data_IF_877176289334
#
_entry.id   IF_877176289334
#
_cell.length_a   1.000
_cell.length_b   1.000
_cell.length_c   1.000
_cell.angle_alpha   90.00
_cell.angle_beta   90.00
_cell.angle_gamma   90.00
#
_symmetry.space_group_name_H-M   'P 1'
#
loop_
_entity.id
_entity.type
_entity.pdbx_description
1 polymer ?
#
# COMPACT_ATOMS: atom_id res chain seq x y z
N UNK A 1 0.90 29.30 -0.03
CA UNK A 1 2.18 29.99 0.86
C UNK A 1 2.39 28.72 1.12
N UNK A 2 3.80 28.07 0.95
CA UNK A 2 4.10 26.82 1.47
C UNK A 2 4.80 26.53 2.77
N UNK A 3 4.55 25.65 3.42
CA UNK A 3 5.20 24.84 4.66
C UNK A 3 6.30 26.16 5.39
N UNK A 4 7.19 26.24 4.68
CA UNK A 4 8.88 27.26 5.08
C UNK A 4 7.83 28.59 5.43
N UNK A 5 7.32 29.01 4.26
CA UNK A 5 6.30 30.45 4.73
C UNK A 5 5.69 30.55 6.06
N UNK A 6 4.54 29.56 5.94
CA UNK A 6 3.92 29.70 7.14
C UNK A 6 4.22 29.60 8.28
N UNK A 7 5.48 28.53 8.47
CA UNK A 7 6.15 28.30 9.95
C UNK A 7 6.64 29.18 9.91
N UNK A 8 7.38 30.04 8.69
CA UNK A 8 8.30 31.60 9.06
C UNK A 8 7.57 32.27 9.93
N UNK A 9 6.35 32.93 9.20
CA UNK A 9 5.02 33.36 9.64
C UNK A 9 4.36 33.28 11.11
N UNK A 10 4.37 32.63 10.94
CA UNK A 10 3.88 31.93 12.67
C UNK A 10 5.20 32.26 13.72
N UNK A 11 6.40 31.98 13.57
CA UNK A 11 7.38 32.41 14.50
C UNK A 11 7.47 33.67 14.28
N UNK A 12 7.62 34.51 13.34
CA UNK A 12 7.31 35.74 13.20
C UNK A 12 6.25 36.54 14.46
N UNK A 13 5.24 35.74 14.48
CA UNK A 13 4.22 35.86 14.95
C UNK A 13 4.40 35.97 16.60
N UNK A 14 5.04 34.66 16.88
CA UNK A 14 5.79 34.53 17.97
C UNK A 14 6.40 35.42 18.62
N UNK A 15 7.62 35.66 17.99
CA UNK A 15 8.61 36.87 18.05
C UNK A 15 8.19 38.07 18.67
N UNK A 16 6.59 38.75 18.11
CA UNK A 16 6.47 39.49 17.56
C UNK A 16 5.24 39.67 19.39
N UNK A 17 5.07 38.86 19.66
CA UNK A 17 3.94 38.66 21.03
C UNK A 17 4.54 39.03 22.20
N UNK A 18 5.77 38.22 22.37
CA UNK A 18 6.91 38.13 23.22
C UNK A 18 7.52 39.18 24.02
N UNK A 19 6.67 40.33 24.41
CA UNK A 19 6.78 41.26 25.18
C UNK A 19 6.06 40.68 27.00
N UNK A 20 5.37 40.14 26.74
CA UNK A 20 4.55 40.44 28.26
C UNK A 20 3.32 39.25 28.07
N UNK A 21 3.04 38.39 27.46
CA UNK A 21 2.92 37.22 27.15
C UNK A 21 3.13 35.46 28.53
N UNK A 22 2.87 35.24 29.11
CA UNK A 22 3.77 33.95 30.02
C UNK A 22 3.84 33.13 29.01
N UNK A 23 4.93 32.44 29.32
CA UNK A 23 6.08 31.40 28.30
C UNK A 23 5.32 30.42 28.05
N UNK A 24 4.61 30.60 26.54
CA UNK A 24 3.89 30.00 25.65
C UNK A 24 4.97 28.77 25.30
N UNK A 25 4.87 27.74 25.92
CA UNK A 25 5.73 26.71 25.54
C UNK A 25 5.89 26.02 24.02
N UNK A 26 6.46 26.74 23.67
CA UNK A 26 6.83 26.92 22.27
C UNK A 26 7.05 25.54 21.38
N UNK A 27 6.92 24.65 22.29
CA UNK A 27 6.80 23.17 21.58
C UNK A 27 5.82 23.02 21.41
N UNK A 28 4.43 22.72 22.43
CA UNK A 28 3.27 22.54 22.66
C UNK A 28 2.54 23.57 20.93
N UNK A 29 3.24 24.78 21.13
CA UNK A 29 2.66 25.68 19.81
C UNK A 29 2.99 25.32 18.56
N UNK A 30 3.95 24.63 18.54
CA UNK A 30 4.85 24.15 17.24
C UNK A 30 4.20 22.61 17.02
N UNK A 31 4.02 21.85 17.93
CA UNK A 31 2.94 20.56 17.54
C UNK A 31 1.70 20.81 17.06
N UNK A 32 1.10 22.05 17.34
CA UNK A 32 -0.78 22.19 16.96
C UNK A 32 -0.36 22.70 16.08
N UNK A 33 0.42 23.59 15.60
CA UNK A 33 1.08 24.20 13.86
C UNK A 33 1.28 23.28 13.11
N UNK A 34 1.99 21.95 13.45
CA UNK A 34 2.36 20.65 13.00
C UNK A 34 1.52 19.80 12.34
N UNK A 35 0.26 20.24 13.70
CA UNK A 35 -0.76 19.41 13.11
C UNK A 35 -1.66 19.65 12.42
N UNK A 36 -1.93 21.56 12.43
CA UNK A 36 -2.67 22.23 11.30
C UNK A 36 -2.14 22.02 10.28
N UNK A 37 -0.45 22.85 9.99
CA UNK A 37 -0.21 22.23 8.79
C UNK A 37 -0.14 20.87 8.14
N UNK A 38 -0.10 19.74 8.77
CA UNK A 38 -0.51 18.58 8.02
C UNK A 38 -1.86 18.50 7.52
N UNK A 39 -2.81 18.74 8.40
CA UNK A 39 -4.04 18.96 8.39
C UNK A 39 -4.90 20.08 6.93
N UNK A 40 -3.87 20.99 6.36
CA UNK A 40 -3.58 22.03 5.10
C UNK A 40 -3.29 21.20 4.04
N UNK A 41 -2.53 19.55 4.45
CA UNK A 41 -2.08 18.92 3.05
C UNK A 41 -3.35 18.67 2.36
N UNK A 42 -2.82 18.57 1.24
CA UNK A 42 -4.01 17.73 0.04
C UNK A 42 -4.27 16.68 0.69
N UNK A 43 -5.17 15.96 0.48
CA UNK A 43 -5.76 14.58 0.96
C UNK A 43 -4.81 13.83 -0.36
N UNK A 44 -4.01 12.76 0.09
CA UNK A 44 -3.56 11.36 -0.87
C UNK A 44 -4.77 10.83 -1.41
N UNK A 45 -4.26 10.37 -3.10
CA UNK A 45 -4.91 9.64 -3.30
C UNK A 45 -4.52 8.18 -3.10
N UNK A 46 -5.54 7.06 -2.70
CA UNK A 46 -5.01 5.71 -2.55
C UNK A 46 -4.82 5.47 -4.23
N UNK A 47 -4.37 5.20 -4.87
CA UNK A 47 -3.83 4.41 -6.17
C UNK A 47 -3.12 3.19 -6.19
N UNK A 48 -3.42 2.08 -7.14
CA UNK A 48 -2.97 1.24 -7.24
C UNK A 48 -1.25 0.86 -7.59
N UNK A 49 -0.42 -0.38 -6.85
CA UNK A 49 1.05 -0.54 -6.99
C UNK A 49 1.60 0.18 -8.33
N UNK A 50 0.54 -0.48 -9.56
CA UNK A 50 1.25 -0.23 -11.12
C UNK A 50 1.80 1.32 -11.08
N UNK A 51 0.77 2.28 -10.33
CA UNK A 51 0.92 3.51 -10.54
C UNK A 51 1.62 3.96 -9.65
N UNK A 52 2.14 3.43 -8.66
CA UNK A 52 3.02 4.17 -7.60
C UNK A 52 4.37 3.56 -7.98
N UNK A 53 4.70 2.29 -8.49
CA UNK A 53 5.80 1.73 -9.47
C UNK A 53 6.26 2.63 -10.34
N UNK A 54 5.37 3.62 -10.95
CA UNK A 54 5.46 4.06 -12.19
C UNK A 54 6.05 5.56 -11.60
N UNK A 55 5.20 6.09 -10.51
CA UNK A 55 5.81 7.51 -10.12
C UNK A 55 7.06 7.20 -9.95
N UNK A 56 7.35 6.07 -8.79
CA UNK A 56 8.95 6.07 -8.43
C UNK A 56 9.92 6.34 -9.28
N UNK A 57 9.68 5.20 -10.67
CA UNK A 57 10.83 5.01 -11.17
C UNK A 57 10.74 6.31 -12.38
N UNK A 58 9.75 6.60 -12.21
CA UNK A 58 9.93 8.31 -13.31
C UNK A 58 10.62 9.19 -12.12
N UNK A 59 10.50 9.47 -10.67
CA UNK A 59 11.20 10.58 -10.13
C UNK A 59 12.80 9.97 -9.73
N UNK A 60 12.66 8.80 -9.84
CA UNK A 60 14.27 7.88 -9.52
C UNK A 60 15.04 9.02 -10.37
N UNK A 61 14.39 8.52 -11.86
CA UNK A 61 15.52 9.03 -13.10
C UNK A 61 15.40 10.78 -13.24
N UNK A 62 14.82 11.76 -12.17
CA UNK A 62 15.34 12.99 -12.18
C UNK A 62 13.61 13.42 -13.43
N UNK A 63 12.61 12.51 -13.32
CA UNK A 63 11.01 12.90 -14.32
C UNK A 63 10.48 13.97 -13.33
N UNK A 64 10.11 15.33 -13.94
CA UNK A 64 9.07 16.07 -13.29
C UNK A 64 7.55 15.79 -13.48
N UNK A 65 6.46 15.95 -12.50
CA UNK A 65 5.40 15.86 -12.01
C UNK A 65 4.35 15.72 -13.55
N UNK A 66 4.96 17.16 -14.77
CA UNK A 66 4.25 17.33 -15.76
C UNK A 66 4.96 16.00 -17.02
N UNK A 67 5.47 15.79 -16.57
CA UNK A 67 5.99 14.76 -17.78
C UNK A 67 6.13 13.19 -17.32
N UNK A 68 5.46 13.11 -16.28
CA UNK A 68 4.69 12.03 -15.24
C UNK A 68 3.80 11.90 -15.31
N UNK A 69 3.09 12.52 -15.87
CA UNK A 69 1.85 13.12 -16.07
C UNK A 69 1.61 12.88 -17.63
N UNK A 70 2.42 13.20 -18.46
CA UNK A 70 1.86 12.57 -19.87
C UNK A 70 2.26 11.94 -20.21
N UNK A 71 3.04 11.48 -19.58
CA UNK A 71 4.04 9.89 -20.52
C UNK A 71 2.64 8.62 -19.70
N UNK A 72 1.97 9.12 -18.58
CA UNK A 72 1.11 7.97 -18.32
C UNK A 72 0.22 7.49 -18.20
N UNK A 73 -0.52 8.19 -19.36
CA UNK A 73 -1.23 8.02 -20.68
C UNK A 73 -1.35 7.24 -21.44
N UNK A 74 0.32 7.24 -21.78
CA UNK A 74 0.67 6.25 -22.88
C UNK A 74 0.87 4.55 -22.40
N UNK A 75 2.10 4.43 -21.25
CA UNK A 75 2.44 3.40 -20.76
C UNK A 75 1.72 2.99 -19.42
N UNK A 76 0.32 3.28 -18.98
CA UNK A 76 -0.63 3.22 -18.01
C UNK A 76 -1.67 2.93 -18.74
N UNK A 77 -2.67 1.83 -18.70
CA UNK A 77 -4.20 1.66 -19.03
C UNK A 77 -5.21 2.94 -18.49
N UNK A 78 -4.48 4.25 -17.89
CA UNK A 78 -5.85 4.82 -17.45
C UNK A 78 -6.52 5.67 -18.62
N UNK A 79 -7.69 5.48 -18.43
CA UNK A 79 -9.20 5.49 -18.59
C UNK A 79 -9.70 7.15 -18.64
N UNK A 80 -9.23 7.83 -19.10
CA UNK A 80 -10.00 9.58 -19.58
C UNK A 80 -11.44 9.87 -18.78
N UNK A 81 -12.37 8.49 -18.87
CA UNK A 81 -14.13 8.71 -19.09
C UNK A 81 -14.21 8.41 -17.44
N UNK A 82 -13.44 8.02 -16.70
CA UNK A 82 -13.83 7.15 -15.53
C UNK A 82 -13.78 7.90 -14.10
N UNK A 83 -12.46 8.94 -14.81
CA UNK A 83 -11.92 9.77 -13.67
C UNK A 83 -10.31 9.18 -12.78
N UNK A 84 -9.78 8.09 -13.83
CA UNK A 84 -8.97 7.61 -13.18
C UNK A 84 -7.63 8.51 -13.61
N UNK A 85 -7.50 9.52 -15.03
CA UNK A 85 -6.42 9.90 -14.89
C UNK A 85 -6.52 11.21 -13.95
N UNK A 86 -7.30 12.04 -13.46
CA UNK A 86 -7.74 12.88 -12.53
C UNK A 86 -7.10 12.37 -11.58
N UNK A 87 -7.45 10.99 -10.79
CA UNK A 87 -7.40 10.62 -9.84
C UNK A 87 -5.71 10.35 -9.79
N UNK A 88 -5.08 10.15 -10.96
CA UNK A 88 -3.43 9.76 -11.41
C UNK A 88 -2.96 11.38 -10.82
N UNK A 89 -3.43 12.49 -11.49
CA UNK A 89 -3.00 13.75 -11.58
C UNK A 89 -2.37 14.08 -10.05
N UNK A 90 -3.79 14.05 -9.24
CA UNK A 90 -3.80 14.43 -7.97
C UNK A 90 -2.85 13.73 -7.22
N UNK A 91 -2.66 12.13 -7.34
CA UNK A 91 -1.70 10.97 -7.04
C UNK A 91 -0.18 11.65 -7.00
N UNK A 92 0.00 12.12 -8.24
CA UNK A 92 1.25 12.23 -8.57
C UNK A 92 1.65 14.15 -7.73
N UNK A 93 0.61 15.13 -7.95
CA UNK A 93 0.68 16.61 -7.22
C UNK A 93 0.54 16.38 -5.60
N UNK A 94 -0.73 15.86 -5.29
CA UNK A 94 -0.73 15.59 -3.68
C UNK A 94 0.33 14.62 -2.80
N UNK A 95 0.77 13.83 -3.70
CA UNK A 95 0.98 12.30 -3.50
C UNK A 95 -0.10 11.14 -3.35
N UNK A 96 0.43 10.36 -2.64
CA UNK A 96 -0.38 9.27 -2.80
C UNK A 96 -0.48 7.72 -1.57
N UNK A 97 -1.42 7.00 -1.33
CA UNK A 97 -1.32 6.02 -0.53
C UNK A 97 -1.19 4.95 -1.58
N UNK A 98 -0.93 3.69 -1.31
CA UNK A 98 -0.61 2.48 -2.35
C UNK A 98 -2.22 1.82 -1.97
N UNK A 99 -2.74 1.29 -2.35
CA UNK A 99 -3.81 0.16 -2.63
C UNK A 99 -3.01 -1.08 -2.03
N UNK A 100 -4.03 -1.60 -0.25
CA UNK A 100 -3.32 -2.72 -0.12
C UNK A 100 -2.99 -3.85 -1.12
N UNK A 101 -2.24 -4.54 -1.20
CA UNK A 101 -1.88 -5.61 -2.35
C UNK A 101 -2.95 -6.77 -2.21
N UNK A 102 -3.95 -6.88 -2.73
CA UNK A 102 -4.93 -8.66 -2.58
C UNK A 102 -3.98 -9.63 -1.87
N UNK A 103 -4.38 -10.54 -0.61
CA UNK A 103 -3.80 -11.27 -0.73
C UNK A 103 -4.70 -12.33 -0.44
N UNK A 104 -4.21 -13.23 -1.65
CA UNK A 104 -4.85 -14.82 -1.57
C UNK A 104 -4.34 -15.94 -0.78
N UNK A 105 -5.20 -16.74 -0.62
CA UNK A 105 -4.65 -18.14 -0.46
C UNK A 105 -5.20 -19.00 -1.53
N UNK A 106 -3.93 -19.72 -1.56
CA UNK A 106 -4.05 -21.03 -2.85
C UNK A 106 -4.08 -22.03 -2.03
N UNK A 107 -5.63 -22.78 -2.33
CA UNK A 107 -5.83 -23.93 -1.36
C UNK A 107 -5.60 -24.92 -2.94
N UNK A 108 -5.25 -26.32 -2.28
CA UNK A 108 -4.76 -27.19 -3.06
C UNK A 108 -5.74 -27.99 -3.45
N UNK A 109 -5.89 -28.47 -4.14
CA UNK A 109 -7.56 -29.50 -4.66
C UNK A 109 -6.89 -31.23 -4.09
N UNK A 110 -7.30 -31.25 -2.73
CA UNK A 110 -7.17 -32.52 -2.50
C UNK A 110 -7.70 -33.78 -3.67
N UNK A 111 -7.08 -34.81 -3.91
CA UNK A 111 -7.41 -36.21 -4.68
C UNK A 111 -7.69 -37.15 -3.55
N UNK A 112 -7.50 -36.82 -2.29
CA UNK A 112 -7.63 -37.72 -1.44
C UNK A 112 -9.39 -37.92 -0.76
N UNK A 113 -10.34 -37.99 -0.95
CA UNK A 113 -11.38 -38.13 0.22
C UNK A 113 -11.35 -38.23 1.75
N UNK A 114 -11.30 -36.95 2.22
CA UNK A 114 -12.94 -36.85 2.99
C UNK A 114 -12.36 -37.45 4.31
N UNK A 115 -11.58 -38.47 4.22
CA UNK A 115 -11.96 -39.60 5.94
C UNK A 115 -10.97 -39.23 7.28
N UNK A 116 -9.95 -38.67 7.21
CA UNK A 116 -9.22 -38.33 8.59
C UNK A 116 -9.23 -37.43 9.39
N UNK A 117 -9.15 -35.77 8.46
CA UNK A 117 -9.45 -34.79 9.63
C UNK A 117 -10.43 -34.26 8.64
N UNK A 118 -11.73 -34.04 8.53
CA UNK A 118 -12.35 -33.15 8.16
C UNK A 118 -12.59 -31.96 8.65
N UNK A 119 -12.08 -31.19 7.66
CA UNK A 119 -11.75 -30.02 7.63
C UNK A 119 -10.18 -29.56 7.32
N UNK A 120 -9.08 -30.14 7.18
CA UNK A 120 -7.79 -29.82 7.28
C UNK A 120 -7.70 -29.57 5.89
N UNK A 121 -7.26 -28.38 5.31
CA UNK A 121 -6.81 -28.10 4.29
C UNK A 121 -5.22 -27.78 3.81
N UNK A 122 -5.18 -28.01 2.23
CA UNK A 122 -3.75 -28.00 2.15
C UNK A 122 -3.90 -26.56 1.11
N UNK A 123 -3.15 -25.67 1.98
CA UNK A 123 -2.16 -24.14 0.78
C UNK A 123 -0.93 -24.46 0.32
N UNK A 124 -0.95 -24.19 -1.38
CA UNK A 124 0.35 -23.36 -1.32
C UNK A 124 1.10 -22.53 -0.80
N UNK A 125 2.15 -22.73 -0.35
CA UNK A 125 2.92 -21.54 0.75
C UNK A 125 4.06 -20.90 0.44
N UNK A 126 4.68 -19.82 0.20
CA UNK A 126 6.17 -19.39 -0.81
C UNK A 126 6.87 -19.22 0.65
N UNK A 127 7.88 -19.92 0.89
CA UNK A 127 9.28 -19.90 1.14
C UNK A 127 10.15 -19.24 0.82
N UNK A 128 10.83 -18.48 1.65
CA UNK A 128 11.75 -17.59 1.18
C UNK A 128 13.17 -17.95 2.24
N UNK A 129 13.83 -18.70 1.70
CA UNK A 129 15.37 -19.47 2.27
C UNK A 129 16.40 -18.83 2.41
N UNK A 130 16.25 -17.46 1.75
CA UNK A 130 17.73 -16.60 2.00
C UNK A 130 18.24 -17.15 0.54
N UNK A 131 18.25 -18.25 -0.11
CA UNK A 131 18.55 -18.22 -1.37
C UNK A 131 18.23 -18.10 -2.29
N UNK A 132 18.76 -17.90 -3.92
CA UNK A 132 18.36 -17.62 -5.02
C UNK A 132 17.30 -18.39 -5.62
N UNK A 133 15.94 -18.03 -5.42
CA UNK A 133 15.00 -19.21 -5.97
C UNK A 133 13.59 -19.04 -5.07
N UNK A 134 12.70 -18.85 -5.07
CA UNK A 134 11.80 -18.99 -3.63
C UNK A 134 11.48 -20.51 -3.98
N UNK A 135 10.86 -21.02 -3.04
CA UNK A 135 10.71 -22.45 -3.13
C UNK A 135 9.39 -22.49 -2.54
N UNK A 136 8.30 -23.02 -3.44
CA UNK A 136 6.90 -23.28 -2.97
C UNK A 136 6.38 -24.66 -2.39
N UNK A 137 5.97 -24.18 -1.65
CA UNK A 137 5.70 -25.49 -0.68
C UNK A 137 3.96 -26.02 -0.01
N UNK A 138 3.98 -27.29 -0.37
CA UNK A 138 2.21 -27.92 0.11
C UNK A 138 2.20 -28.87 1.26
N UNK A 139 3.29 -28.84 2.13
CA UNK A 139 3.17 -29.70 3.41
C UNK A 139 2.38 -29.52 4.71
N UNK A 140 2.13 -28.01 4.52
CA UNK A 140 1.21 -27.81 5.88
C UNK A 140 -0.38 -27.96 5.58
N UNK A 141 -0.67 -28.46 6.63
CA UNK A 141 -2.42 -28.75 6.83
C UNK A 141 -2.65 -27.87 7.92
N UNK A 142 -3.89 -26.97 7.50
CA UNK A 142 -4.52 -26.25 8.64
C UNK A 142 -5.93 -25.85 8.34
N UNK A 143 -7.10 -25.50 8.93
CA UNK A 143 -8.12 -25.46 9.33
C UNK A 143 -8.29 -24.12 8.36
N UNK A 144 -9.23 -23.81 7.51
CA UNK A 144 -9.63 -23.02 6.41
C UNK A 144 -9.74 -21.24 7.12
N UNK A 145 -10.22 -21.69 8.53
CA UNK A 145 -10.42 -20.71 9.24
C UNK A 145 -9.08 -19.95 9.77
N UNK A 146 -8.06 -20.83 10.31
CA UNK A 146 -6.60 -20.53 10.79
C UNK A 146 -5.69 -20.38 9.79
N UNK A 147 -6.14 -20.46 8.60
CA UNK A 147 -5.06 -20.14 7.13
C UNK A 147 -5.17 -18.58 7.05
N UNK A 148 -6.43 -18.26 7.59
CA UNK A 148 -6.86 -16.40 7.29
C UNK A 148 -6.02 -15.46 8.25
N UNK A 149 -5.22 -16.48 9.66
CA UNK A 149 -4.69 -15.53 9.90
C UNK A 149 -2.75 -16.11 10.30
N UNK A 150 -2.33 -16.43 8.74
CA UNK A 150 -1.22 -16.82 8.82
C UNK A 150 -0.46 -16.16 7.74
N UNK A 151 0.51 -15.27 8.14
CA UNK A 151 1.00 -14.16 6.94
C UNK A 151 2.01 -15.42 5.76
N UNK A 152 2.57 -15.95 6.19
CA UNK A 152 3.07 -17.16 5.59
C UNK A 152 2.39 -17.70 4.39
N UNK A 153 1.10 -18.02 4.42
CA UNK A 153 -0.40 -18.42 3.56
C UNK A 153 -0.43 -17.31 2.17
N UNK A 154 0.09 -16.19 2.86
CA UNK A 154 -0.66 -15.14 1.82
C UNK A 154 -0.08 -14.68 0.64
N UNK A 155 -0.46 -15.10 -0.45
CA UNK A 155 0.42 -14.88 -1.51
C UNK A 155 -0.25 -13.79 -2.46
N UNK A 156 0.84 -12.77 -2.89
CA UNK A 156 0.18 -12.06 -3.62
C UNK A 156 0.12 -12.18 -5.84
N UNK A 157 -0.96 -11.76 -6.05
CA UNK A 157 -1.28 -11.44 -7.45
C UNK A 157 0.15 -11.90 -8.03
N UNK A 158 0.72 -11.00 -7.96
CA UNK A 158 2.52 -10.80 -8.48
C UNK A 158 3.44 -12.08 -8.23
N UNK A 159 2.77 -12.66 -6.93
CA UNK A 159 3.77 -13.89 -6.56
C UNK A 159 2.83 -15.17 -7.70
N UNK A 160 1.44 -15.10 -7.82
CA UNK A 160 1.38 -16.43 -8.60
C UNK A 160 1.64 -16.29 -10.06
N UNK A 161 1.83 -14.78 -10.57
CA UNK A 161 2.28 -14.70 -12.10
C UNK A 161 3.67 -15.31 -12.43
N UNK A 162 4.30 -14.67 -11.05
CA UNK A 162 6.01 -15.05 -11.32
C UNK A 162 5.97 -17.12 -11.16
N UNK A 163 5.23 -17.49 -10.38
CA UNK A 163 4.89 -19.20 -10.43
C UNK A 163 5.19 -19.82 -10.87
N UNK A 164 5.21 -21.18 -10.85
CA UNK A 164 4.89 -22.70 -11.20
C UNK A 164 4.34 -22.35 -12.06
N UNK A 165 3.99 -23.36 -12.76
CA UNK A 165 2.46 -23.30 -13.59
C UNK A 165 1.45 -24.65 -12.67
N UNK A 166 2.20 -25.01 -11.61
CA UNK A 166 0.99 -25.88 -10.51
C UNK A 166 0.56 -24.77 -10.11
N UNK A 167 1.41 -23.94 -9.59
CA UNK A 167 0.66 -22.42 -8.37
C UNK A 167 -0.08 -21.93 -9.45
N UNK A 168 -0.19 -21.74 -10.68
CA UNK A 168 -0.89 -20.71 -11.70
C UNK A 168 -2.12 -21.74 -11.97
N UNK A 169 -2.13 -22.66 -11.91
CA UNK A 169 -3.33 -23.45 -12.19
C UNK A 169 -4.02 -23.76 -11.06
N UNK A 170 -3.51 -23.06 -9.69
CA UNK A 170 -4.35 -22.90 -8.71
C UNK A 170 -5.78 -22.25 -8.63
N UNK A 171 -7.18 -22.42 -7.75
CA UNK A 171 -7.92 -20.90 -7.82
C UNK A 171 -7.56 -20.25 -6.46
N UNK A 172 -6.58 -18.51 -6.82
CA UNK A 172 -7.26 -17.98 -5.28
C UNK A 172 -8.22 -18.01 -4.84
N UNK A 173 -8.10 -17.58 -3.93
CA UNK A 173 -9.16 -17.04 -2.94
C UNK A 173 -8.96 -15.68 -2.21
N UNK A 174 -9.01 -14.50 -2.48
CA UNK A 174 -9.09 -13.67 -1.14
C UNK A 174 -9.22 -13.95 0.11
N UNK A 175 -8.27 -13.49 0.78
CA UNK A 175 -8.53 -12.98 2.35
C UNK A 175 -9.31 -12.01 2.51
N UNK A 176 -9.86 -12.22 3.42
CA UNK A 176 -10.84 -11.12 4.10
C UNK A 176 -10.32 -10.87 4.84
N UNK A 177 -10.05 -9.09 4.08
CA UNK A 177 -8.85 -8.65 5.62
C UNK A 177 -10.31 -8.05 6.69
N UNK A 178 -9.77 -8.69 7.83
CA UNK A 178 -10.59 -8.19 8.89
C UNK A 178 -10.96 -6.88 8.93
N UNK A 179 -12.25 -6.70 9.05
CA UNK A 179 -12.54 -4.88 8.76
C UNK A 179 -12.62 -4.63 10.25
N UNK A 180 -11.62 -4.32 10.77
CA UNK A 180 -11.08 -3.97 12.52
C UNK A 180 -12.25 -3.05 13.08
N UNK A 181 -12.41 -4.45 13.87
CA UNK A 181 -13.09 -3.42 15.05
C UNK A 181 -12.11 -2.65 15.31
N UNK A 182 -13.03 -1.29 15.45
CA UNK A 182 -12.74 -0.08 15.90
C UNK A 182 -12.06 0.17 17.79
#
# INVERSE_FOLDING_TARGET
MNKHELIFKIKEAFTSLNSDAPALDTAWVMGQVEEYVKSLQPAKEVIPLKWAEYIERRRDIGGKDDEIIYEASIYLEISFDDGSYDRFIKAVVNGYEVEPEKKYLLPIPSAFNDDINAGLHRYASRQTNGLPGDYWDTSEHIFKSEAQDKPNLFITQRQIDSAPDWVKALKPVGVKEDEGQY
#
